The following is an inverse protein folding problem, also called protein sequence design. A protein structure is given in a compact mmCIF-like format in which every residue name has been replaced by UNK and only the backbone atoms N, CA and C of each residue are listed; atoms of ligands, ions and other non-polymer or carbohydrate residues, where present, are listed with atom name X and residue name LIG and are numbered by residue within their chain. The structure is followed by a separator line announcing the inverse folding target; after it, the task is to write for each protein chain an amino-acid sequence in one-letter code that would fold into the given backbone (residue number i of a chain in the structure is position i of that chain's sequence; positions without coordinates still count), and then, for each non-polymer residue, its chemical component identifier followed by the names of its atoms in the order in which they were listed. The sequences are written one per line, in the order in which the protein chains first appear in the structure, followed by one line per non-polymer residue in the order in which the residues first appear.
data_IF_176484817421
#
_entry.id   IF_176484817421
#
_cell.length_a   1.000
_cell.length_b   1.000
_cell.length_c   1.000
_cell.angle_alpha   90.00
_cell.angle_beta   90.00
_cell.angle_gamma   90.00
#
_symmetry.space_group_name_H-M   'P 1'
#
loop_
_entity.id
_entity.type
_entity.pdbx_description
1 polymer ?
#
# COMPACT_ATOMS: atom_id res chain seq x y z
N UNK A 1 19.53 -28.21 -5.15
CA UNK A 1 18.44 -26.95 -4.45
C UNK A 1 19.23 -25.56 -5.16
N UNK A 2 18.75 -24.83 -5.60
CA UNK A 2 18.81 -23.73 -5.93
C UNK A 2 18.57 -22.42 -4.62
N UNK A 3 19.45 -22.51 -3.84
CA UNK A 3 19.33 -21.57 -2.74
C UNK A 3 19.42 -20.35 -2.95
N UNK A 4 18.54 -19.11 -2.93
CA UNK A 4 18.35 -17.56 -2.59
C UNK A 4 19.20 -17.25 -2.29
N UNK A 5 20.39 -17.17 -2.28
CA UNK A 5 21.56 -16.18 -1.95
C UNK A 5 21.33 -15.12 -2.82
N UNK A 6 21.11 -15.21 -3.37
CA UNK A 6 20.91 -13.84 -4.73
C UNK A 6 19.82 -12.97 -4.55
N UNK A 7 19.05 -13.14 -4.03
CA UNK A 7 18.05 -12.20 -3.85
C UNK A 7 17.98 -11.65 -2.35
N UNK A 8 18.36 -10.24 -2.55
CA UNK A 8 18.10 -9.29 -0.90
C UNK A 8 16.34 -8.83 -0.53
N UNK A 9 16.36 -8.83 0.25
CA UNK A 9 15.17 -8.44 0.39
C UNK A 9 13.44 -9.35 0.04
N UNK A 10 14.24 -10.36 0.22
CA UNK A 10 13.32 -11.78 -0.42
C UNK A 10 12.65 -12.18 0.76
N UNK A 11 12.49 -11.79 2.25
CA UNK A 11 12.50 -11.90 3.14
C UNK A 11 10.65 -11.83 3.32
N UNK A 12 9.92 -12.93 4.03
CA UNK A 12 8.42 -12.35 3.79
C UNK A 12 8.32 -12.18 5.63
N UNK A 13 7.86 -11.23 5.11
CA UNK A 13 6.90 -10.44 6.28
C UNK A 13 6.12 -11.35 7.40
N UNK A 14 6.80 -11.21 8.48
CA UNK A 14 5.93 -12.21 9.76
C UNK A 14 4.46 -11.91 9.76
N UNK A 15 3.58 -12.56 9.84
CA UNK A 15 2.43 -12.70 10.23
C UNK A 15 1.46 -12.20 11.61
N UNK A 16 1.07 -11.41 12.17
CA UNK A 16 0.70 -10.61 12.64
C UNK A 16 0.96 -11.39 14.31
N UNK A 17 1.05 -10.89 15.65
CA UNK A 17 1.55 -11.94 16.64
C UNK A 17 0.40 -12.70 16.96
N UNK A 18 -0.96 -12.28 16.96
CA UNK A 18 -2.24 -13.01 17.12
C UNK A 18 -3.07 -13.24 16.22
N UNK A 19 -2.95 -14.56 14.97
CA UNK A 19 -3.41 -15.08 13.81
C UNK A 19 -4.45 -16.50 14.39
N UNK A 20 -5.71 -15.76 14.63
CA UNK A 20 -6.38 -16.25 14.99
C UNK A 20 -7.71 -17.20 14.22
N UNK A 21 -8.41 -18.49 14.31
CA UNK A 21 -9.32 -18.49 13.81
C UNK A 21 -8.74 -18.95 12.23
N UNK A 22 -8.17 -19.30 11.17
CA UNK A 22 -8.25 -19.57 10.19
C UNK A 22 -7.16 -20.87 9.82
N UNK A 23 -7.21 -21.80 10.75
CA UNK A 23 -6.42 -23.40 10.52
C UNK A 23 -6.86 -24.00 9.29
N UNK A 24 -8.81 -23.78 9.54
CA UNK A 24 -9.36 -24.23 7.56
C UNK A 24 -8.81 -24.30 6.28
N UNK A 25 -9.05 -22.29 6.46
CA UNK A 25 -8.27 -21.78 5.42
C UNK A 25 -6.81 -22.07 5.14
N UNK A 26 -6.33 -22.16 5.93
CA UNK A 26 -4.48 -22.93 5.69
C UNK A 26 -4.78 -24.01 5.11
N UNK A 27 -5.25 -25.03 5.71
CA UNK A 27 -5.29 -26.64 5.37
C UNK A 27 -6.00 -26.41 3.47
N UNK A 28 -6.85 -25.82 3.53
CA UNK A 28 -7.73 -25.45 2.31
C UNK A 28 -6.55 -24.88 0.72
N UNK A 29 -6.03 -23.72 1.32
CA UNK A 29 -5.30 -23.34 0.57
C UNK A 29 -3.64 -24.12 0.41
N UNK A 30 -3.30 -24.81 1.38
CA UNK A 30 -2.42 -26.02 0.63
C UNK A 30 -2.31 -26.76 -0.27
N UNK A 31 -3.78 -27.69 -0.05
CA UNK A 31 -4.37 -28.25 -1.07
C UNK A 31 -4.63 -28.07 -2.38
N UNK A 32 -5.12 -26.52 -2.29
CA UNK A 32 -5.31 -25.68 -3.33
C UNK A 32 -3.79 -25.46 -4.31
N UNK A 33 -3.16 -25.04 -3.92
CA UNK A 33 -1.67 -24.91 -3.99
C UNK A 33 -0.99 -26.21 -4.85
N UNK A 34 -1.24 -26.99 -4.39
CA UNK A 34 -0.79 -28.55 -4.46
C UNK A 34 -1.49 -28.99 -5.93
N UNK A 35 -2.65 -28.63 -5.76
CA UNK A 35 -3.44 -29.11 -7.12
C UNK A 35 -3.11 -28.20 -8.22
N UNK A 36 -3.21 -27.06 -7.78
CA UNK A 36 -3.64 -25.77 -8.85
C UNK A 36 -2.15 -25.18 -9.27
N UNK A 37 -1.11 -24.99 -8.37
CA UNK A 37 0.18 -24.36 -8.25
C UNK A 37 -0.65 -22.88 -8.70
N UNK A 38 -0.99 -22.21 -9.24
CA UNK A 38 -1.47 -20.83 -8.94
C UNK A 38 -2.90 -20.75 -8.04
N UNK A 39 -2.89 -19.87 -6.76
CA UNK A 39 -3.85 -19.83 -6.73
C UNK A 39 -4.42 -17.75 -6.28
N UNK A 40 -5.48 -17.90 -6.28
CA UNK A 40 -5.92 -16.44 -6.21
C UNK A 40 -6.90 -16.12 -4.56
N UNK A 41 -5.98 -15.79 -3.57
CA UNK A 41 -6.77 -15.18 -2.43
C UNK A 41 -7.95 -14.41 -2.22
N UNK A 42 -9.24 -14.29 -2.55
CA UNK A 42 -9.77 -13.38 -3.12
C UNK A 42 -10.39 -12.45 -1.48
N UNK A 43 -11.29 -11.89 -1.39
CA UNK A 43 -11.78 -10.98 -0.28
C UNK A 43 -11.72 -9.43 -0.12
N UNK A 44 -12.99 -9.08 0.68
CA UNK A 44 -13.18 -7.48 1.26
C UNK A 44 -11.55 -7.09 1.42
N UNK A 45 -11.16 -5.95 1.78
CA UNK A 45 -10.43 -4.95 2.26
C UNK A 45 -9.93 -5.68 3.88
N UNK A 46 -9.39 -5.52 4.74
CA UNK A 46 -9.37 -6.19 6.30
C UNK A 46 -9.58 -7.16 6.32
N UNK A 47 -10.18 -8.01 5.56
CA UNK A 47 -10.49 -9.64 5.95
C UNK A 47 -9.36 -10.43 6.36
N UNK A 48 -8.01 -10.45 6.10
CA UNK A 48 -7.17 -10.81 7.15
C UNK A 48 -6.28 -11.68 5.68
N UNK A 49 -6.62 -11.24 4.41
CA UNK A 49 -5.76 -12.26 3.48
C UNK A 49 -4.37 -11.86 3.08
N UNK A 50 -3.39 -10.86 3.25
CA UNK A 50 -1.70 -10.82 3.73
C UNK A 50 -1.70 -11.57 4.79
N UNK A 51 -2.14 -11.11 5.56
CA UNK A 51 -2.05 -12.16 7.33
C UNK A 51 -1.90 -13.64 6.94
N UNK A 52 -3.27 -13.96 6.31
CA UNK A 52 -3.17 -15.51 6.25
C UNK A 52 -2.11 -16.19 4.94
N UNK A 53 -1.77 -14.94 4.42
CA UNK A 53 -0.93 -15.57 2.63
C UNK A 53 0.51 -15.48 3.89
N UNK A 54 0.92 -14.25 4.70
CA UNK A 54 1.99 -14.61 5.59
C UNK A 54 2.50 -15.84 6.73
N UNK A 55 1.09 -16.20 6.88
CA UNK A 55 0.74 -17.25 7.78
C UNK A 55 1.03 -18.74 7.46
N UNK A 56 0.70 -18.71 5.96
CA UNK A 56 0.40 -19.74 5.13
C UNK A 56 2.49 -20.18 5.05
N UNK A 57 2.66 -19.03 4.55
CA UNK A 57 4.52 -19.06 4.37
C UNK A 57 5.41 -19.17 5.74
N UNK A 58 4.76 -18.80 6.50
CA UNK A 58 5.31 -19.47 8.42
C UNK A 58 5.41 -20.76 8.65
N UNK A 59 4.30 -21.29 8.10
CA UNK A 59 3.19 -22.19 8.97
C UNK A 59 4.32 -23.72 8.09
N UNK A 60 3.99 -23.23 6.70
CA UNK A 60 4.34 -24.67 5.50
C UNK A 60 6.07 -24.01 5.19
N UNK A 61 6.81 -23.33 5.92
CA UNK A 61 8.12 -23.19 5.31
C UNK A 61 9.09 -24.52 4.86
N UNK A 62 8.69 -25.82 6.05
CA UNK A 62 9.60 -26.55 5.64
C UNK A 62 9.67 -27.37 4.47
N UNK A 63 7.93 -26.89 3.91
CA UNK A 63 7.84 -27.75 2.49
C UNK A 63 8.13 -26.84 1.36
N UNK A 64 8.90 -25.81 1.34
CA UNK A 64 9.47 -25.35 0.72
C UNK A 64 10.61 -24.86 0.85
N UNK A 65 11.60 -25.09 -0.55
CA UNK A 65 13.41 -24.56 -0.35
C UNK A 65 13.14 -22.91 -0.52
N UNK A 66 12.82 -22.73 -1.20
CA UNK A 66 12.53 -20.98 -1.41
C UNK A 66 10.66 -20.03 -1.15
N UNK A 67 10.79 -19.14 -0.33
CA UNK A 67 9.91 -18.23 -0.44
C UNK A 67 10.04 -16.89 -0.72
N UNK A 68 9.43 -16.30 -1.67
CA UNK A 68 9.64 -15.00 -2.21
C UNK A 68 8.71 -14.33 -2.07
N UNK A 69 8.39 -13.03 -1.63
CA UNK A 69 7.43 -12.04 -1.64
C UNK A 69 7.33 -11.06 -1.95
N UNK A 70 6.28 -10.79 -2.89
CA UNK A 70 6.66 -9.35 -3.83
C UNK A 70 5.30 -8.68 -3.33
N UNK A 71 5.80 -7.20 -3.08
CA UNK A 71 4.56 -6.31 -2.87
C UNK A 71 3.68 -6.29 -4.28
N UNK A 72 2.60 -6.20 -4.76
CA UNK A 72 1.81 -5.51 -6.25
C UNK A 72 2.06 -4.42 -6.09
N UNK A 73 2.99 -3.03 -6.89
CA UNK A 73 2.92 -1.76 -6.60
C UNK A 73 2.00 -1.29 -8.64
N UNK A 74 1.25 -2.01 -8.66
CA UNK A 74 0.31 -1.65 -10.43
C UNK A 74 1.05 -2.30 -11.30
N UNK A 75 2.14 -2.77 -11.71
CA UNK A 75 2.36 -3.37 -12.75
C UNK A 75 3.75 -4.47 -11.92
N UNK A 76 3.58 -6.02 -12.97
CA UNK A 76 4.13 -7.05 -12.59
C UNK A 76 5.48 -7.22 -13.04
N UNK A 77 5.30 -6.43 -14.06
CA UNK A 77 6.51 -6.69 -15.05
C UNK A 77 7.39 -5.66 -14.38
N UNK A 78 7.13 -4.31 -13.52
CA UNK A 78 8.26 -3.60 -13.35
C UNK A 78 8.52 -4.18 -11.72
N UNK A 79 7.80 -4.57 -10.96
CA UNK A 79 7.62 -5.31 -9.64
C UNK A 79 9.16 -6.79 -9.71
N UNK A 80 9.08 -6.92 -11.03
CA UNK A 80 9.66 -7.93 -10.91
C UNK A 80 11.05 -7.64 -11.43
N UNK A 81 11.40 -6.78 -12.34
CA UNK A 81 12.64 -5.87 -12.70
C UNK A 81 13.04 -4.75 -11.16
N UNK A 82 12.49 -4.39 -10.12
CA UNK A 82 13.03 -4.09 -9.24
C UNK A 82 12.90 -4.87 -7.79
N UNK A 83 12.70 -5.81 -8.39
CA UNK A 83 13.45 -6.94 -7.43
C UNK A 83 14.91 -7.17 -7.48
N UNK A 84 15.99 -7.14 -5.55
CA UNK A 84 17.22 -6.92 -5.92
C UNK A 84 17.46 -8.38 -6.11
N UNK A 85 18.62 -8.10 -6.93
CA UNK A 85 19.45 -9.73 -6.99
C UNK A 85 20.79 -9.22 -6.95
N UNK A 86 21.45 -9.93 -6.11
CA UNK A 86 23.13 -9.83 -5.57
C UNK A 86 24.15 -9.19 -6.79
N UNK A 87 23.71 -10.15 -7.77
CA UNK A 87 24.30 -9.29 -9.16
C UNK A 87 23.82 -9.23 -10.46
N UNK A 88 23.05 -7.76 -9.45
CA UNK A 88 22.62 -7.17 -10.72
C UNK A 88 23.95 -5.74 -10.73
N UNK A 89 23.87 -5.63 -11.88
CA UNK A 89 25.26 -4.25 -12.50
C UNK A 89 24.38 -3.29 -12.30
N UNK A 90 25.07 -1.92 -11.57
CA UNK A 90 25.07 -0.74 -11.67
C UNK A 90 24.15 -0.20 -13.01
N UNK A 91 24.97 -0.68 -14.00
CA UNK A 91 24.80 -0.20 -15.06
C UNK A 91 23.78 -0.64 -16.24
N UNK A 92 23.38 -1.90 -15.54
CA UNK A 92 21.99 -2.85 -16.40
C UNK A 92 20.96 -1.69 -16.49
N UNK A 93 20.55 -1.89 -17.63
CA UNK A 93 19.37 -1.58 -18.88
C UNK A 93 18.56 -2.29 -17.89
N UNK A 94 17.14 -1.68 -17.50
CA UNK A 94 16.03 -2.13 -16.83
C UNK A 94 15.30 -2.88 -17.77
N UNK A 95 15.84 -3.84 -19.18
CA UNK A 95 15.53 -4.72 -20.29
C UNK A 95 16.23 -5.88 -19.52
N UNK A 96 17.83 -5.60 -19.73
CA UNK A 96 18.67 -6.14 -19.05
C UNK A 96 18.28 -7.09 -17.60
N UNK A 97 18.11 -6.32 -16.66
CA UNK A 97 17.09 -6.50 -15.08
C UNK A 97 16.26 -7.55 -15.47
N UNK A 98 15.36 -7.42 -16.26
CA UNK A 98 14.06 -7.92 -16.10
C UNK A 98 14.51 -9.11 -16.89
N UNK A 99 15.12 -9.05 -17.85
CA UNK A 99 15.39 -10.59 -18.75
C UNK A 99 15.79 -11.68 -17.97
N UNK A 100 16.95 -11.02 -16.94
CA UNK A 100 17.65 -12.12 -16.05
C UNK A 100 16.78 -12.37 -14.72
N UNK A 101 16.02 -11.41 -14.04
CA UNK A 101 14.98 -11.81 -13.26
C UNK A 101 14.39 -12.55 -13.39
N UNK A 102 13.32 -12.58 -15.09
CA UNK A 102 12.29 -13.14 -15.35
C UNK A 102 13.01 -14.64 -15.54
N UNK A 103 14.46 -14.51 -16.26
CA UNK A 103 14.72 -15.95 -16.73
C UNK A 103 14.61 -16.77 -15.30
N UNK A 104 15.40 -15.78 -13.98
CA UNK A 104 15.60 -16.69 -12.72
C UNK A 104 14.38 -16.93 -12.61
N UNK A 105 13.19 -16.54 -12.11
CA UNK A 105 11.73 -16.82 -11.84
C UNK A 105 11.32 -18.03 -12.18
N UNK A 106 11.66 -18.12 -13.87
CA UNK A 106 11.02 -19.31 -14.66
C UNK A 106 11.88 -20.38 -14.33
N UNK A 107 13.08 -20.23 -13.85
CA UNK A 107 13.72 -21.54 -13.60
C UNK A 107 13.29 -22.54 -12.09
N UNK A 108 12.98 -21.63 -11.33
CA UNK A 108 12.19 -21.96 -10.17
C UNK A 108 11.09 -23.14 -10.24
N UNK A 109 11.26 -24.47 -9.13
CA UNK A 109 10.01 -25.04 -9.70
C UNK A 109 9.12 -25.36 -7.91
N UNK A 110 8.47 -25.97 -8.51
CA UNK A 110 7.15 -26.24 -7.38
C UNK A 110 7.48 -26.35 -5.92
N UNK A 111 8.97 -26.49 -5.42
CA UNK A 111 9.17 -26.71 -3.91
C UNK A 111 9.62 -24.99 -3.41
N UNK A 112 9.57 -23.99 -4.71
CA UNK A 112 9.45 -22.32 -4.60
C UNK A 112 8.28 -21.60 -4.46
N UNK A 113 7.64 -21.35 -3.31
CA UNK A 113 6.38 -20.60 -3.03
C UNK A 113 6.76 -18.98 -3.59
N UNK A 114 6.26 -18.16 -4.52
CA UNK A 114 5.67 -16.84 -4.30
C UNK A 114 4.76 -16.41 -4.28
N UNK A 115 5.03 -15.51 -3.13
CA UNK A 115 3.52 -14.91 -3.07
C UNK A 115 4.05 -13.23 -3.46
N UNK A 116 2.70 -13.07 -4.07
CA UNK A 116 2.19 -11.70 -5.07
C UNK A 116 0.85 -10.80 -4.21
N UNK A 117 1.25 -9.98 -3.21
CA UNK A 117 0.31 -10.01 -1.92
C UNK A 117 0.11 -8.14 -2.92
N UNK A 118 -1.56 -7.91 -2.21
CA UNK A 118 -2.02 -6.61 -3.27
C UNK A 118 -2.51 -6.67 -4.33
N UNK A 119 -2.61 -7.82 -5.14
CA UNK A 119 -2.88 -8.01 -6.64
C UNK A 119 -4.38 -7.25 -6.83
N UNK A 120 -4.76 -6.17 -6.65
CA UNK A 120 -6.05 -5.50 -6.78
C UNK A 120 -6.27 -5.22 -8.29
N UNK A 121 -6.06 -5.74 -9.37
CA UNK A 121 -6.62 -5.45 -10.33
C UNK A 121 -6.98 -7.12 -11.56
N UNK A 122 -7.61 -6.59 -12.48
CA UNK A 122 -7.99 -7.80 -13.24
C UNK A 122 -6.87 -8.32 -14.17
N UNK A 123 -7.26 -9.45 -14.61
CA UNK A 123 -6.33 -9.99 -15.28
C UNK A 123 -5.70 -9.17 -16.68
N UNK A 124 -6.55 -8.27 -17.07
CA UNK A 124 -7.05 -7.45 -18.50
C UNK A 124 -5.95 -6.52 -18.19
N UNK A 125 -6.12 -5.83 -17.34
CA UNK A 125 -5.20 -4.66 -16.35
C UNK A 125 -3.68 -4.78 -16.43
N UNK A 126 -3.21 -5.98 -16.07
CA UNK A 126 -2.02 -6.26 -16.09
C UNK A 126 -1.89 -7.38 -16.69
N UNK A 127 -1.34 -6.86 -18.21
CA UNK A 127 -0.87 -8.32 -19.30
C UNK A 127 -0.07 -8.90 -18.93
N UNK A 128 0.94 -8.75 -17.81
CA UNK A 128 1.95 -9.42 -17.50
C UNK A 128 1.90 -10.75 -16.43
N UNK A 129 0.99 -10.53 -15.96
CA UNK A 129 -0.03 -11.93 -15.51
C UNK A 129 0.41 -12.47 -16.32
N UNK A 130 -0.09 -12.70 -17.26
CA UNK A 130 0.12 -14.03 -18.19
C UNK A 130 1.74 -14.56 -18.50
N UNK A 131 2.10 -13.71 -18.44
CA UNK A 131 3.90 -14.05 -18.46
C UNK A 131 4.05 -15.14 -16.94
N UNK A 132 3.68 -14.58 -15.56
CA UNK A 132 4.03 -14.72 -14.36
C UNK A 132 2.93 -16.24 -14.17
N UNK A 133 2.15 -16.59 -14.58
CA UNK A 133 1.01 -17.50 -14.33
C UNK A 133 1.73 -19.01 -15.39
N UNK A 134 2.94 -18.53 -16.43
CA UNK A 134 3.45 -19.71 -16.85
C UNK A 134 4.60 -20.04 -15.68
N UNK A 135 5.07 -19.43 -14.96
CA UNK A 135 6.62 -19.65 -14.18
C UNK A 135 6.11 -21.53 -13.02
N UNK A 136 7.08 -22.09 -12.95
CA UNK A 136 6.73 -23.46 -12.77
C UNK A 136 6.70 -23.77 -11.08
N UNK A 137 6.91 -22.69 -10.16
CA UNK A 137 6.85 -22.36 -8.95
C UNK A 137 5.59 -22.51 -8.45
N UNK A 138 4.80 -22.54 -7.35
CA UNK A 138 3.76 -22.66 -7.12
C UNK A 138 3.90 -21.11 -6.31
N UNK A 139 2.69 -20.17 -7.24
CA UNK A 139 2.48 -19.16 -6.81
C UNK A 139 0.69 -18.31 -5.95
N UNK A 140 0.75 -17.66 -5.04
CA UNK A 140 0.04 -17.17 -4.35
C UNK A 140 -0.49 -16.27 -4.57
N UNK A 141 -1.42 -15.55 -4.61
CA UNK A 141 -2.02 -13.96 -4.69
C UNK A 141 -2.51 -13.64 -4.22
N UNK A 142 -2.95 -12.63 -3.69
CA UNK A 142 -3.81 -12.03 -2.41
C UNK A 142 -4.69 -11.11 -3.06
N UNK A 143 -5.93 -11.01 -3.60
CA UNK A 143 -6.39 -9.83 -4.12
C UNK A 143 -7.91 -9.36 -3.60
N UNK A 144 -8.13 -8.27 -4.20
CA UNK A 144 -9.41 -7.94 -4.15
C UNK A 144 -10.75 -8.16 -5.42
N UNK A 145 -10.22 -8.10 -6.15
CA UNK A 145 -11.12 -8.49 -7.47
C UNK A 145 -11.13 -9.61 -7.85
N UNK A 146 -12.60 -10.04 -7.98
CA UNK A 146 -13.08 -11.29 -8.66
C UNK A 146 -12.54 -11.56 -9.74
N UNK A 147 -11.74 -12.90 -9.71
CA UNK A 147 -10.51 -13.46 -10.85
C UNK A 147 -11.18 -14.57 -11.13
N UNK A 148 -12.78 -14.42 -11.10
CA UNK A 148 -13.31 -15.74 -11.92
C UNK A 148 -13.21 -17.34 -12.90
N UNK A 149 -12.05 -16.59 -13.73
CA UNK A 149 -11.46 -17.84 -14.46
C UNK A 149 -10.53 -17.92 -14.02
N UNK A 150 -9.83 -18.13 -13.14
CA UNK A 150 -8.69 -18.47 -12.46
C UNK A 150 -8.70 -19.76 -10.52
N UNK A 151 -8.12 -20.19 -10.39
CA UNK A 151 -7.92 -20.68 -8.92
C UNK A 151 -8.62 -20.04 -7.72
N UNK A 152 -9.49 -20.08 -7.63
CA UNK A 152 -9.41 -18.72 -6.10
C UNK A 152 -10.31 -19.31 -5.24
N UNK A 153 -9.51 -18.83 -4.58
CA UNK A 153 -9.95 -19.01 -2.74
C UNK A 153 -10.46 -17.78 -1.94
N UNK A 154 -12.38 -17.63 -1.68
CA UNK A 154 -12.97 -16.24 -1.20
C UNK A 154 -13.05 -16.48 0.20
N UNK A 155 -12.09 -15.88 0.29
CA UNK A 155 -11.93 -15.41 2.30
C UNK A 155 -13.00 -14.96 2.87
N UNK A 156 -13.80 -15.10 3.52
CA UNK A 156 -15.17 -15.03 4.75
C UNK A 156 -14.54 -14.32 5.91
N UNK A 157 -15.56 -13.46 6.33
CA UNK A 157 -16.02 -13.77 8.26
C UNK A 157 -15.55 -14.58 8.41
N UNK A 158 -14.98 -14.65 9.50
CA UNK A 158 -14.81 -15.82 11.14
C UNK A 158 -15.59 -15.69 11.34
N UNK A 159 -16.63 -17.19 10.88
CA UNK A 159 -17.88 -18.06 11.28
C UNK A 159 -17.77 -18.05 13.22
N UNK A 160 -16.19 -18.03 13.41
CA UNK A 160 -16.27 -18.65 14.87
C UNK A 160 -16.02 -17.63 15.45
N UNK A 161 -17.25 -17.59 17.12
CA UNK A 161 -17.67 -16.51 17.76
C UNK A 161 -16.52 -16.70 18.95
N UNK A 162 -16.52 -17.64 19.09
CA UNK A 162 -15.22 -17.70 20.10
C UNK A 162 -13.82 -17.17 19.29
N UNK A 163 -13.40 -17.55 18.49
CA UNK A 163 -12.06 -17.31 18.00
C UNK A 163 -12.40 -15.67 17.34
N UNK A 164 -13.27 -14.68 17.36
CA UNK A 164 -13.42 -13.53 17.34
C UNK A 164 -13.04 -12.88 18.33
N UNK A 165 -14.20 -13.72 19.58
CA UNK A 165 -13.99 -13.37 21.01
C UNK A 165 -12.64 -13.17 21.59
N UNK A 166 -12.10 -14.60 21.09
CA UNK A 166 -10.20 -14.53 21.42
C UNK A 166 -9.15 -12.87 20.71
N UNK A 167 -9.94 -12.98 19.38
CA UNK A 167 -9.31 -12.01 18.68
C UNK A 167 -9.42 -10.59 20.07
N UNK A 168 -10.65 -10.21 20.08
CA UNK A 168 -11.07 -9.05 21.46
C UNK A 168 -10.26 -8.89 22.61
N UNK A 169 -10.21 -10.32 23.28
CA UNK A 169 -9.59 -10.43 24.57
C UNK A 169 -8.03 -10.05 24.16
N UNK A 170 -7.65 -10.24 23.16
CA UNK A 170 -6.21 -9.78 22.68
C UNK A 170 -6.01 -8.43 23.14
N UNK A 171 -7.13 -7.71 22.55
CA UNK A 171 -6.82 -5.75 22.26
C UNK A 171 -7.47 -5.67 23.90
N UNK A 172 -8.30 -6.26 24.34
CA UNK A 172 -9.43 -5.38 25.59
C UNK A 172 -9.12 -6.39 26.67
N UNK A 173 -8.47 -6.37 28.05
CA UNK A 173 -8.35 -6.54 28.78
C UNK A 173 -9.50 -7.21 29.79
N UNK A 174 -10.33 -6.35 29.73
CA UNK A 174 -12.03 -6.30 30.43
C UNK A 174 -13.47 -7.43 29.86
N UNK A 175 -12.61 -8.27 28.05
CA UNK A 175 -13.48 -8.52 27.15
C UNK A 175 -14.57 -9.28 28.18
N UNK A 176 -13.65 -10.63 29.10
CA UNK A 176 -14.59 -11.56 29.68
C UNK A 176 -15.34 -11.01 31.20
N UNK A 177 -15.58 -9.85 31.19
CA UNK A 177 -16.11 -9.25 32.34
C UNK A 177 -17.04 -8.57 31.68
N UNK A 178 -17.36 -8.29 30.03
CA UNK A 178 -18.19 -7.47 29.12
C UNK A 178 -18.65 -7.97 28.15
N UNK A 179 -18.59 -9.81 28.35
CA UNK A 179 -18.71 -10.57 27.38
C UNK A 179 -19.73 -10.85 26.52
N UNK A 180 -20.68 -10.61 27.01
CA UNK A 180 -22.67 -10.42 26.00
C UNK A 180 -22.22 -9.49 25.30
N UNK A 181 -21.95 -8.02 25.65
CA UNK A 181 -21.85 -6.69 25.14
C UNK A 181 -20.50 -7.09 24.23
N UNK A 182 -19.47 -7.41 24.40
CA UNK A 182 -18.46 -7.71 23.11
C UNK A 182 -18.52 -8.69 22.27
N UNK A 183 -19.29 -9.75 22.43
CA UNK A 183 -20.04 -10.42 21.77
C UNK A 183 -21.56 -10.45 20.57
N UNK A 184 -21.58 -8.60 20.75
CA UNK A 184 -22.84 -7.74 20.39
C UNK A 184 -22.25 -7.18 19.59
N UNK A 185 -20.94 -6.67 20.13
CA UNK A 185 -19.94 -5.85 19.18
C UNK A 185 -19.65 -6.22 17.95
N UNK A 186 -19.00 -7.63 18.32
CA UNK A 186 -18.76 -8.83 17.41
C UNK A 186 -19.40 -8.79 15.98
N UNK A 187 -20.86 -9.11 16.26
CA UNK A 187 -22.30 -9.12 15.48
C UNK A 187 -22.43 -8.06 15.17
N UNK A 188 -22.71 -6.74 15.39
CA UNK A 188 -22.98 -5.72 15.16
C UNK A 188 -22.15 -5.11 14.08
N UNK A 189 -20.72 -5.69 14.12
CA UNK A 189 -19.54 -5.30 13.02
C UNK A 189 -19.18 -6.07 12.23
N UNK A 190 -20.31 -6.65 12.47
CA UNK A 190 -20.54 -8.29 10.82
C UNK A 190 -19.26 -9.29 11.08
N UNK A 191 -18.47 -9.67 12.06
CA UNK A 191 -17.57 -10.46 12.52
C UNK A 191 -16.12 -9.58 11.37
N UNK A 192 -16.53 -8.63 11.08
CA UNK A 192 -15.01 -7.70 10.44
C UNK A 192 -13.64 -8.27 11.31
N UNK A 193 -12.54 -8.80 11.05
CA UNK A 193 -12.00 -8.74 12.07
C UNK A 193 -10.96 -7.77 12.53
N UNK A 194 -10.79 -6.77 11.26
CA UNK A 194 -9.93 -5.76 11.75
C UNK A 194 -10.48 -4.63 12.52
N UNK A 195 -12.16 -4.82 12.18
CA UNK A 195 -13.01 -3.82 13.09
C UNK A 195 -13.12 -4.35 14.36
N UNK A 196 -13.36 -5.81 14.55
CA UNK A 196 -12.99 -6.13 16.01
C UNK A 196 -12.12 -6.08 16.51
N UNK A 197 -10.80 -5.91 16.01
CA UNK A 197 -9.35 -5.46 16.38
C UNK A 197 -9.54 -3.88 16.96
N UNK A 198 -9.88 -2.87 16.10
CA UNK A 198 -10.06 -1.16 16.48
C UNK A 198 -11.12 -1.42 17.75
N UNK A 199 -12.51 -1.95 17.39
CA UNK A 199 -13.19 -1.82 18.65
C UNK A 199 -12.44 -2.17 20.55
N UNK A 200 -12.10 -3.49 20.09
CA UNK A 200 -11.52 -3.90 21.49
C UNK A 200 -10.22 -2.72 22.00
N UNK A 201 -9.46 -1.99 21.33
CA UNK A 201 -8.33 -1.56 21.06
C UNK A 201 -9.25 -0.09 21.68
N UNK A 202 -10.34 0.44 21.27
CA UNK A 202 -10.51 2.04 21.86
C UNK A 202 -11.76 1.24 22.69
N UNK A 203 -11.93 0.30 23.04
CA UNK A 203 -12.40 -0.02 24.66
C UNK A 203 -11.30 0.25 25.75
N UNK A 204 -10.06 -0.72 25.47
CA UNK A 204 -9.06 -0.33 26.21
C UNK A 204 -8.41 0.66 26.73
N UNK A 205 -8.32 1.56 25.74
CA UNK A 205 -8.07 2.71 25.94
C UNK A 205 -9.30 3.78 26.31
N UNK A 206 -9.83 3.38 26.50
CA UNK A 206 -11.18 3.51 27.88
C UNK A 206 -11.98 5.08 26.71
N UNK A 207 -11.39 5.03 25.72
CA UNK A 207 -12.58 6.09 24.81
C UNK A 207 -14.05 5.80 24.79
N UNK A 208 -14.46 4.81 24.70
CA UNK A 208 -15.80 4.14 24.90
C UNK A 208 -16.19 3.00 26.27
N UNK A 209 -17.34 2.91 26.83
CA UNK A 209 -17.31 1.84 27.85
C UNK A 209 -18.47 0.73 26.46
N UNK A 210 -18.06 -0.65 26.58
CA UNK A 210 -18.84 -1.58 25.75
C UNK A 210 -20.23 -0.78 25.48
N UNK A 211 -21.08 -0.42 26.25
CA UNK A 211 -22.54 -0.30 25.95
C UNK A 211 -22.77 1.28 25.09
N UNK A 212 -21.88 1.99 25.68
CA UNK A 212 -21.32 3.09 24.60
C UNK A 212 -21.27 2.39 23.25
N UNK A 213 -19.95 2.17 23.42
CA UNK A 213 -19.93 1.84 22.03
C UNK A 213 -20.76 0.67 20.93
N UNK A 214 -21.62 0.06 21.32
CA UNK A 214 -22.75 -0.85 21.13
C UNK A 214 -23.57 0.38 20.37
N UNK A 215 -24.13 0.98 21.60
CA UNK A 215 -25.40 1.53 21.34
C UNK A 215 -25.39 2.51 19.99
N UNK A 216 -23.91 3.42 19.69
CA UNK A 216 -23.34 4.12 18.65
C UNK A 216 -23.08 3.34 17.44
N UNK A 217 -23.33 2.32 17.44
CA UNK A 217 -23.17 1.34 16.05
C UNK A 217 -24.29 0.68 15.82
N UNK A 218 -24.99 0.61 16.86
CA UNK A 218 -26.29 0.09 16.55
C UNK A 218 -27.19 1.78 16.13
N UNK A 219 -26.70 2.95 16.56
CA UNK A 219 -27.60 3.83 15.63
C UNK A 219 -27.04 4.48 14.37
N UNK A 220 -25.86 4.27 14.18
CA UNK A 220 -25.61 4.93 12.75
C UNK A 220 -25.84 3.81 11.65
N UNK A 221 -25.96 2.37 12.23
CA UNK A 221 -26.26 1.06 11.58
C UNK A 221 -28.14 2.15 10.64
N UNK A 222 -28.82 2.73 11.75
CA UNK A 222 -30.39 2.96 11.09
C UNK A 222 -29.77 4.42 10.24
N UNK A 223 -28.72 5.00 10.68
CA UNK A 223 -29.04 6.34 9.83
C UNK A 223 -28.41 6.58 8.63
N UNK A 224 -27.60 5.78 8.27
CA UNK A 224 -26.88 5.26 6.81
C UNK A 224 -27.62 5.10 5.88
N UNK A 225 -29.24 4.50 5.97
CA UNK A 225 -30.51 4.26 5.37
C UNK A 225 -30.11 5.05 4.15
N UNK A 226 -30.39 6.71 4.03
CA UNK A 226 -30.95 7.47 3.37
C UNK A 226 -29.94 8.72 2.74
N UNK A 227 -28.95 8.64 3.09
CA UNK A 227 -27.83 9.43 2.22
C UNK A 227 -26.55 9.31 2.28
N UNK A 228 -25.88 8.88 2.60
CA UNK A 228 -24.12 8.91 1.72
C UNK A 228 -23.64 7.57 0.87
N UNK A 229 -24.87 7.02 -0.07
CA UNK A 229 -24.17 6.80 -1.46
C UNK A 229 -23.42 7.40 -1.74
N UNK A 230 -21.73 7.33 -1.11
CA UNK A 230 -20.20 7.65 -1.47
C UNK A 230 -20.31 6.57 -2.52
N UNK A 231 -20.06 7.21 -3.48
CA UNK A 231 -19.93 6.01 -4.80
C UNK A 231 -18.29 5.75 -4.50
N UNK A 232 -18.44 4.36 -3.53
CA UNK A 232 -17.41 3.20 -3.30
C UNK A 232 -17.85 2.63 -4.33
N UNK A 233 -17.76 2.86 -5.66
CA UNK A 233 -18.16 2.11 -6.81
C UNK A 233 -17.04 1.56 -7.74
N UNK A 234 -15.85 1.03 -6.91
CA UNK A 234 -14.99 0.05 -7.36
C UNK A 234 -15.32 -1.33 -7.35
N UNK A 235 -15.70 -1.90 -6.79
CA UNK A 235 -15.80 -3.36 -6.70
C UNK A 235 -17.35 -3.93 -6.67
N UNK A 236 -18.69 -3.18 -7.26
CA UNK A 236 -19.68 -3.72 -6.95
C UNK A 236 -20.40 -4.62 -6.16
N UNK A 237 -20.57 -4.80 -4.48
CA UNK A 237 -21.08 -5.19 -3.75
C UNK A 237 -21.56 -4.45 -2.13
N UNK A 238 -23.10 -4.60 -2.41
CA UNK A 238 -23.45 -3.84 -1.17
C UNK A 238 -22.77 -4.34 0.32
N UNK A 239 -22.05 -4.99 0.46
CA UNK A 239 -21.62 -5.54 1.53
C UNK A 239 -20.42 -4.32 2.21
N UNK A 240 -19.85 -3.88 1.10
CA UNK A 240 -18.57 -2.97 1.12
C UNK A 240 -19.09 -1.99 1.88
N UNK A 241 -20.35 -1.34 1.90
CA UNK A 241 -20.32 0.32 2.15
C UNK A 241 -20.78 -0.13 3.74
N UNK A 242 -21.53 -1.37 4.63
CA UNK A 242 -21.44 -1.35 5.95
C UNK A 242 -20.46 -2.00 6.82
N UNK A 243 -18.92 -2.52 6.41
CA UNK A 243 -17.95 -2.16 7.17
C UNK A 243 -17.41 -0.53 6.74
N UNK A 244 -17.48 -0.34 6.25
CA UNK A 244 -16.56 1.09 5.84
C UNK A 244 -17.68 2.15 6.93
N UNK A 245 -18.43 2.07 7.04
CA UNK A 245 -19.61 2.71 7.77
C UNK A 245 -19.26 2.25 9.90
N UNK A 246 -19.01 1.26 9.90
CA UNK A 246 -18.34 1.02 10.99
C UNK A 246 -17.35 1.52 11.31
N UNK A 247 -16.07 0.90 10.23
CA UNK A 247 -14.79 1.33 10.66
C UNK A 247 -15.01 3.04 11.06
N UNK A 248 -15.65 3.66 10.16
CA UNK A 248 -15.74 5.04 10.30
C UNK A 248 -16.54 5.76 10.99
N UNK A 249 -17.36 5.06 11.99
CA UNK A 249 -17.62 5.20 13.27
C UNK A 249 -16.62 5.30 14.09
N UNK A 250 -16.62 4.16 13.97
CA UNK A 250 -15.10 3.50 15.29
C UNK A 250 -14.15 4.79 15.23
N UNK A 251 -13.48 5.34 14.08
CA UNK A 251 -12.82 6.15 13.98
C UNK A 251 -13.00 7.66 14.38
N UNK A 252 -14.47 7.75 14.32
CA UNK A 252 -14.93 8.96 14.44
C UNK A 252 -15.85 9.36 15.51
N UNK A 253 -15.02 8.02 16.94
CA UNK A 253 -15.13 7.69 18.33
C UNK A 253 -14.29 8.76 19.09
N UNK A 254 -12.89 8.56 18.19
CA UNK A 254 -11.64 9.13 18.91
C UNK A 254 -11.49 10.53 18.43
N UNK A 255 -11.49 11.95 19.27
CA UNK A 255 -11.13 13.27 18.73
C UNK A 255 -9.70 13.24 18.21
N UNK A 256 -9.30 13.23 17.25
CA UNK A 256 -7.95 13.58 16.75
C UNK A 256 -7.46 14.76 17.58
N UNK A 257 -6.08 15.23 18.12
CA UNK A 257 -5.85 16.72 18.31
C UNK A 257 -5.39 17.27 16.65
N UNK A 258 -5.22 18.27 16.40
CA UNK A 258 -4.98 18.69 15.49
C UNK A 258 -3.30 18.50 14.75
N UNK A 259 -2.11 18.19 15.86
CA UNK A 259 -1.22 17.61 15.35
C UNK A 259 -1.49 16.03 14.85
N UNK A 260 -2.55 15.67 15.46
CA UNK A 260 -2.95 14.24 14.88
C UNK A 260 -3.51 13.65 13.53
N UNK A 261 -4.20 14.61 13.12
CA UNK A 261 -4.54 14.77 12.11
C UNK A 261 -3.63 15.03 10.36
N UNK A 262 -3.11 15.98 11.31
CA UNK A 262 -2.08 16.38 10.54
C UNK A 262 -1.14 15.19 9.90
N UNK A 263 -0.44 14.48 10.96
CA UNK A 263 -0.07 13.44 10.88
C UNK A 263 -0.57 12.07 10.55
N UNK A 264 -2.02 11.76 10.30
CA UNK A 264 -2.81 10.98 9.59
C UNK A 264 -2.77 11.40 8.44
N UNK A 265 -2.97 13.01 7.74
CA UNK A 265 -3.14 13.15 6.76
C UNK A 265 -1.90 13.10 6.00
N UNK A 266 -0.62 13.10 6.42
CA UNK A 266 0.75 12.62 5.39
C UNK A 266 0.45 11.59 5.84
N UNK A 267 0.14 10.64 6.66
CA UNK A 267 0.30 9.20 6.41
C UNK A 267 -0.39 8.37 5.33
N UNK A 268 -1.29 9.23 4.75
CA UNK A 268 -2.21 8.54 3.22
C UNK A 268 -1.29 8.54 2.25
N UNK A 269 -0.02 8.87 2.16
CA UNK A 269 0.57 8.75 1.10
C UNK A 269 2.25 7.75 1.31
N UNK A 270 2.16 7.12 2.79
CA UNK A 270 3.25 6.27 2.78
C UNK A 270 2.70 4.77 2.09
N UNK A 271 3.61 4.16 1.63
CA UNK A 271 3.35 2.76 1.30
C UNK A 271 2.94 1.51 1.99
N UNK A 272 1.80 0.45 1.75
CA UNK A 272 1.13 0.11 2.91
C UNK A 272 2.67 -0.81 3.62
N UNK A 273 3.42 -1.34 2.75
CA UNK A 273 4.73 -1.97 3.92
C UNK A 273 5.36 -1.10 4.77
N UNK A 274 4.79 0.58 4.23
CA UNK A 274 5.06 1.49 5.52
C UNK A 274 6.67 2.01 5.56
N UNK A 275 6.90 2.42 6.39
CA UNK A 275 8.50 3.35 6.70
C UNK A 275 8.92 3.35 8.15
N UNK A 276 10.08 3.85 8.64
CA UNK A 276 10.37 3.67 9.86
C UNK A 276 9.91 5.14 10.54
N UNK A 277 8.77 4.92 11.92
CA UNK A 277 8.74 6.46 12.45
C UNK A 277 9.21 6.85 12.70
N UNK A 278 10.67 6.93 12.94
CA UNK A 278 11.81 7.93 13.36
C UNK A 278 12.24 8.95 12.18
N UNK A 279 12.18 7.96 10.47
CA UNK A 279 12.28 8.53 9.57
C UNK A 279 10.99 9.21 8.99
N UNK A 280 9.66 9.14 9.18
CA UNK A 280 8.68 9.93 9.33
C UNK A 280 8.29 11.13 9.75
N UNK A 281 8.79 10.76 11.42
CA UNK A 281 8.61 12.08 12.25
C UNK A 281 9.75 13.20 11.53
N UNK A 282 11.00 12.47 11.35
CA UNK A 282 11.87 13.05 10.47
C UNK A 282 11.62 14.21 9.56
N UNK A 283 10.29 13.45 8.16
CA UNK A 283 10.34 14.59 7.27
C UNK A 283 8.79 15.33 7.58
N UNK A 284 8.52 14.86 8.70
CA UNK A 284 7.42 15.97 9.39
C UNK A 284 7.66 16.80 10.45
N UNK A 285 9.26 17.00 10.80
CA UNK A 285 10.06 17.81 11.46
C UNK A 285 9.52 17.42 13.17
N UNK A 286 8.80 17.03 13.25
CA UNK A 286 8.21 16.28 14.96
C UNK A 286 9.10 16.22 15.52
N UNK A 287 8.88 16.66 16.74
CA UNK A 287 9.93 16.59 18.12
C UNK A 287 10.02 15.49 18.69
N UNK A 288 8.80 14.83 19.15
CA UNK A 288 8.92 13.53 19.76
C UNK A 288 7.76 12.23 18.80
N UNK A 289 8.13 11.14 19.19
CA UNK A 289 7.15 10.02 18.52
C UNK A 289 5.90 9.67 19.34
N UNK A 290 5.15 10.63 20.78
CA UNK A 290 4.51 10.49 21.30
C UNK A 290 2.89 10.07 20.53
N UNK A 291 2.67 11.39 19.66
CA UNK A 291 1.59 11.31 19.14
C UNK A 291 1.38 10.32 18.02
N UNK A 292 2.38 9.91 17.23
CA UNK A 292 2.25 8.64 16.78
C UNK A 292 2.51 7.40 17.26
N UNK A 293 2.89 7.14 18.53
CA UNK A 293 2.76 6.09 19.50
C UNK A 293 1.38 6.02 19.90
N UNK A 294 0.48 7.06 20.09
CA UNK A 294 -1.10 7.31 20.47
C UNK A 294 -1.98 6.60 19.56
N UNK A 295 -1.36 7.25 18.05
CA UNK A 295 -1.63 6.57 17.28
C UNK A 295 -1.94 4.77 16.96
N UNK A 296 -0.71 4.50 17.50
CA UNK A 296 -0.34 2.79 17.38
C UNK A 296 -1.23 2.27 18.48
N UNK A 297 -1.54 2.84 19.59
CA UNK A 297 -1.89 2.49 20.63
C UNK A 297 -3.73 2.24 20.24
N UNK A 298 -4.07 3.59 19.89
CA UNK A 298 -5.88 3.32 18.98
C UNK A 298 -6.01 2.51 18.04
N UNK A 299 -5.07 2.31 17.47
CA UNK A 299 -4.86 1.25 16.10
C UNK A 299 -5.36 1.92 15.49
N UNK A 300 -5.31 2.97 14.90
CA UNK A 300 -5.13 3.66 13.61
C UNK A 300 -3.70 3.38 13.20
N UNK A 301 -2.98 3.52 13.68
CA UNK A 301 -1.71 3.18 12.84
C UNK A 301 -1.32 1.57 12.72
N UNK A 302 -0.95 0.92 12.04
CA UNK A 302 -0.14 -0.24 12.07
C UNK A 302 1.48 0.03 12.56
N UNK A 303 1.35 -1.10 13.03
CA UNK A 303 3.29 -1.29 13.14
C UNK A 303 3.64 -2.33 13.26
N UNK A 304 4.78 -2.75 12.74
CA UNK A 304 5.24 -3.84 12.75
C UNK A 304 6.87 -3.84 13.52
N UNK A 305 7.27 -5.40 14.15
CA UNK A 305 8.10 -5.52 14.53
C UNK A 305 9.60 -4.91 14.17
N UNK A 306 9.67 -3.76 13.18
CA UNK A 306 11.00 -3.42 12.66
C UNK A 306 10.65 -1.83 12.79
N UNK A 307 9.61 -1.77 13.56
CA UNK A 307 9.21 -0.64 13.90
C UNK A 307 8.60 0.34 12.84
N UNK A 308 7.90 -0.21 11.60
CA UNK A 308 7.44 0.34 10.42
C UNK A 308 6.32 0.85 10.76
N UNK A 309 5.75 1.80 10.45
CA UNK A 309 4.42 2.33 10.35
C UNK A 309 4.09 2.80 9.17
N UNK A 310 2.76 1.82 9.29
CA UNK A 310 1.47 2.37 7.69
C UNK A 310 -0.11 2.94 8.25
N UNK A 311 -0.85 3.05 7.37
CA UNK A 311 -2.27 2.95 7.78
C UNK A 311 -2.91 1.70 6.61
N UNK A 312 -3.35 1.23 7.97
CA UNK A 312 -4.72 0.14 7.37
C UNK A 312 -5.46 0.82 5.86
N UNK A 313 -5.57 0.20 4.78
CA UNK A 313 -6.32 0.45 3.68
C UNK A 313 -7.57 1.40 3.92
N UNK A 314 -8.26 1.01 4.92
CA UNK A 314 -9.98 1.89 5.29
C UNK A 314 -9.32 2.64 6.10
N UNK A 315 -8.55 2.80 7.02
CA UNK A 315 -8.26 4.02 7.49
C UNK A 315 -7.75 4.88 6.82
N UNK A 316 -6.74 4.77 6.03
CA UNK A 316 -6.53 5.42 4.93
C UNK A 316 -7.20 6.04 3.95
N UNK A 317 -8.40 5.41 3.61
CA UNK A 317 -9.81 5.69 2.47
C UNK A 317 -10.28 7.19 3.54
N UNK A 318 -10.56 6.30 4.79
CA UNK A 318 -11.36 7.14 5.81
C UNK A 318 -10.71 8.88 5.82
N UNK A 319 -9.26 8.50 5.77
CA UNK A 319 -8.44 10.11 6.29
C UNK A 319 -8.12 10.55 4.86
N UNK A 320 -8.25 10.40 4.17
CA UNK A 320 -8.12 10.89 2.89
C UNK A 320 -9.49 11.51 2.49
N UNK A 321 -10.55 10.64 3.16
CA UNK A 321 -12.26 12.07 2.70
C UNK A 321 -12.45 12.70 3.79
N UNK A 322 -12.14 13.03 4.65
CA UNK A 322 -11.87 13.47 6.30
C UNK A 322 -10.60 14.52 6.03
N UNK A 323 -9.81 14.77 5.33
CA UNK A 323 -8.31 15.12 5.72
C UNK A 323 -8.68 16.08 4.70
N UNK A 324 -8.74 15.32 3.37
CA UNK A 324 -8.66 15.92 1.93
C UNK A 324 -7.21 16.22 1.95
N UNK A 325 -5.91 15.57 1.82
CA UNK A 325 -4.60 16.35 1.49
C UNK A 325 -3.91 17.05 0.75
N UNK A 326 -3.50 17.95 0.75
CA UNK A 326 -3.44 18.90 -0.32
C UNK A 326 -1.51 19.43 -0.37
N UNK A 327 -1.27 20.22 -1.35
CA UNK A 327 -0.20 20.78 -1.68
C UNK A 327 0.07 21.61 -0.25
N UNK A 328 -0.89 22.63 -0.21
CA UNK A 328 -0.86 23.35 1.04
C UNK A 328 -0.38 22.95 2.69
N UNK A 329 -1.30 21.78 2.89
CA UNK A 329 -1.34 21.15 3.74
C UNK A 329 -0.51 20.30 3.81
N UNK A 330 0.14 19.84 3.17
CA UNK A 330 1.13 18.42 3.34
C UNK A 330 2.45 19.36 2.94
N UNK A 331 2.43 20.76 3.21
CA UNK A 331 3.69 21.47 2.57
C UNK A 331 5.56 21.15 3.78
N UNK A 332 4.90 20.57 4.99
CA UNK A 332 5.99 20.12 5.75
C UNK A 332 6.62 18.88 4.86
N UNK A 333 5.49 17.90 4.69
CA UNK A 333 6.36 16.42 3.97
C UNK A 333 7.21 16.69 2.53
N UNK A 334 5.86 17.50 1.83
CA UNK A 334 6.49 17.98 0.12
C UNK A 334 7.88 18.57 -0.02
N UNK A 335 8.19 19.79 1.66
CA UNK A 335 9.03 20.52 1.27
C UNK A 335 10.33 19.29 2.02
N UNK A 336 10.40 18.08 2.96
CA UNK A 336 11.44 18.04 3.56
C UNK A 336 11.31 16.77 2.54
N UNK A 337 10.44 15.96 1.84
CA UNK A 337 11.03 15.05 0.41
C UNK A 337 12.04 15.92 -0.53
N UNK A 338 11.77 17.30 -1.32
CA UNK A 338 12.03 17.76 -2.23
C UNK A 338 13.83 18.23 -1.04
N UNK A 339 13.43 18.27 -0.19
CA UNK A 339 15.34 18.57 0.57
C UNK A 339 15.78 17.54 -0.07
N UNK A 340 15.67 16.25 0.14
CA UNK A 340 16.09 14.70 0.33
C UNK A 340 16.75 14.75 -1.15
N UNK A 341 15.43 14.98 -2.47
CA UNK A 341 15.72 15.08 -3.52
C UNK A 341 16.59 16.09 -3.71
N UNK A 342 16.75 17.08 -3.42
CA UNK A 342 18.37 18.25 -3.81
C UNK A 342 19.53 17.72 -2.78
N UNK A 343 19.27 16.84 -1.95
CA UNK A 343 21.27 16.25 -1.38
C UNK A 343 21.27 15.41 -2.76
N UNK A 344 22.05 15.72 -3.33
CA UNK A 344 22.81 14.40 -4.57
C UNK A 344 23.41 14.07 -3.65
N UNK A 345 23.76 12.82 -3.40
CA UNK A 345 25.02 11.86 -3.75
C UNK A 345 24.56 11.29 -2.35
N UNK A 346 23.56 11.79 -1.13
CA UNK A 346 23.37 11.23 -0.29
C UNK A 346 22.46 10.31 -0.43
N UNK A 347 22.73 8.33 -0.48
CA UNK A 347 22.58 7.47 -0.70
C UNK A 347 21.32 7.03 0.40
N UNK A 348 20.17 6.76 0.38
CA UNK A 348 18.98 7.03 1.51
C UNK A 348 18.61 5.26 1.79
N UNK A 349 18.94 4.03 2.73
CA UNK A 349 18.74 3.46 2.32
C UNK A 349 17.03 3.01 2.33
N UNK A 350 16.30 3.88 2.45
CA UNK A 350 15.04 3.46 2.09
C UNK A 350 14.31 4.60 1.14
N UNK A 351 15.00 4.81 -0.59
CA UNK A 351 15.15 5.01 -1.22
C UNK A 351 13.54 4.61 -2.25
N UNK A 352 13.62 3.09 -2.21
CA UNK A 352 12.28 2.48 -2.67
C UNK A 352 11.00 3.16 -1.70
N UNK A 353 11.03 3.38 -0.81
CA UNK A 353 9.69 3.72 -0.10
C UNK A 353 9.79 5.36 -0.13
N UNK A 354 10.66 5.90 -0.33
CA UNK A 354 11.00 7.33 -0.72
C UNK A 354 10.15 7.55 -2.32
N UNK A 355 10.39 6.82 -2.99
CA UNK A 355 9.78 6.59 -4.46
C UNK A 355 8.25 6.38 -4.26
N UNK A 356 8.26 4.74 -3.81
CA UNK A 356 6.53 5.03 -3.22
C UNK A 356 5.37 5.95 -2.74
N UNK A 357 6.21 6.91 -2.10
CA UNK A 357 5.61 7.83 -0.68
C UNK A 357 5.23 8.85 -1.95
N UNK A 358 6.48 9.40 -3.13
CA UNK A 358 6.11 10.52 -3.82
C UNK A 358 5.06 9.99 -5.38
N UNK A 359 5.26 8.53 -5.77
CA UNK A 359 4.04 8.19 -6.76
C UNK A 359 2.73 8.47 -5.43
N UNK A 360 2.52 7.84 -4.92
CA UNK A 360 1.29 8.22 -3.90
C UNK A 360 0.93 9.69 -3.69
N UNK A 361 1.64 10.67 -3.58
CA UNK A 361 1.01 11.57 -3.10
C UNK A 361 1.20 12.60 -4.79
N UNK A 362 1.93 12.30 -5.90
CA UNK A 362 1.41 12.23 -7.40
C UNK A 362 -0.18 11.97 -7.33
N UNK A 363 -0.38 10.54 -7.19
CA UNK A 363 -1.95 10.13 -6.94
C UNK A 363 -2.79 10.62 -6.49
N UNK A 364 -2.31 10.60 -5.01
CA UNK A 364 -3.54 11.29 -3.78
C UNK A 364 -3.90 12.68 -3.66
N UNK A 365 -2.68 13.90 -3.70
CA UNK A 365 -2.51 14.59 -2.98
C UNK A 365 -3.49 15.86 -4.34
N UNK A 366 -4.48 16.42 -3.41
CA UNK A 366 -4.90 17.77 -3.70
C UNK A 366 -4.02 18.93 -4.15
N UNK A 367 -4.18 19.61 -5.81
CA UNK A 367 -3.28 20.34 -6.37
C UNK A 367 -3.58 22.14 -5.66
N UNK A 368 -3.73 22.50 -4.71
CA UNK A 368 -4.21 23.32 -4.28
C UNK A 368 -3.35 24.83 -4.38
N UNK A 369 -2.06 24.19 -4.81
CA UNK A 369 -0.89 25.17 -5.18
C UNK A 369 0.14 24.67 -6.07
N UNK A 370 -0.07 24.88 -7.65
CA UNK A 370 0.40 24.53 -8.38
C UNK A 370 2.30 24.68 -8.54
N UNK A 371 2.40 25.90 -8.53
CA UNK A 371 3.89 26.34 -8.40
C UNK A 371 4.44 25.79 -7.42
N UNK A 372 4.31 25.41 -6.11
CA UNK A 372 5.08 24.87 -5.06
C UNK A 372 4.99 23.06 -5.41
N UNK A 373 3.23 22.60 -6.24
CA UNK A 373 3.97 21.08 -6.79
C UNK A 373 4.88 21.06 -8.13
N UNK A 374 4.03 21.97 -8.67
CA UNK A 374 5.65 21.69 -10.16
C UNK A 374 7.38 21.81 -9.66
N UNK A 375 7.53 22.59 -8.64
CA UNK A 375 8.78 22.30 -8.10
C UNK A 375 9.23 21.29 -7.12
N UNK A 376 8.55 20.89 -6.61
CA UNK A 376 8.38 19.24 -6.49
C UNK A 376 8.94 18.47 -7.14
N UNK A 377 8.14 18.32 -8.31
CA UNK A 377 8.62 16.99 -9.21
C UNK A 377 9.21 17.37 -10.16
N UNK A 378 9.71 18.70 -10.57
CA UNK A 378 10.98 19.08 -10.87
C UNK A 378 12.17 18.70 -9.98
N UNK A 379 11.79 18.39 -8.82
CA UNK A 379 13.02 18.16 -7.82
C UNK A 379 13.03 16.12 -8.23
N UNK A 380 12.45 15.72 -7.88
CA UNK A 380 11.80 14.41 -7.76
C UNK A 380 12.48 13.53 -8.69
N UNK A 381 12.39 14.32 -10.28
CA UNK A 381 12.79 13.53 -11.01
C UNK A 381 14.48 13.25 -11.32
N UNK A 382 14.96 14.08 -11.11
CA UNK A 382 16.80 13.80 -11.10
C UNK A 382 17.25 13.01 -9.92
N UNK A 383 16.47 13.42 -9.27
CA UNK A 383 16.59 12.09 -8.05
C UNK A 383 16.32 10.93 -8.65
N UNK A 384 15.45 10.54 -9.00
CA UNK A 384 15.01 9.27 -9.47
C UNK A 384 15.99 8.76 -10.35
N UNK A 385 16.21 9.89 -11.79
CA UNK A 385 17.00 9.48 -12.53
C UNK A 385 18.58 8.42 -11.95
N UNK A 386 18.90 9.21 -10.86
CA UNK A 386 20.29 8.83 -10.36
C UNK A 386 20.03 7.48 -10.23
N UNK A 387 18.72 7.05 -9.59
CA UNK A 387 18.56 5.70 -9.26
C UNK A 387 17.72 4.46 -10.15
N UNK A 388 18.04 5.01 -11.69
CA UNK A 388 17.19 4.84 -12.97
C UNK A 388 15.70 3.78 -12.33
N UNK A 389 14.96 4.94 -11.80
CA UNK A 389 13.53 4.52 -11.13
C UNK A 389 12.72 4.59 -12.48
N UNK A 390 12.68 4.07 -13.48
CA UNK A 390 11.69 4.62 -14.57
C UNK A 390 9.86 4.76 -14.33
N UNK A 391 9.71 4.05 -13.72
CA UNK A 391 8.56 3.94 -13.26
C UNK A 391 8.05 4.98 -12.49
N UNK A 392 8.89 5.86 -11.39
CA UNK A 392 8.34 6.74 -11.18
C UNK A 392 8.96 8.13 -11.86
N UNK A 393 9.46 8.06 -12.75
CA UNK A 393 10.27 9.25 -13.83
C UNK A 393 8.79 9.22 -14.87
N UNK A 394 8.58 8.05 -15.40
CA UNK A 394 7.30 8.07 -16.19
C UNK A 394 6.17 8.74 -15.37
N UNK A 395 5.66 8.40 -14.42
CA UNK A 395 4.87 9.14 -13.28
C UNK A 395 5.07 10.55 -13.60
N UNK A 396 6.23 11.06 -13.26
CA UNK A 396 6.10 12.55 -13.23
C UNK A 396 5.92 13.22 -14.58
N UNK A 397 6.39 12.79 -15.57
CA UNK A 397 6.36 12.72 -17.05
C UNK A 397 4.55 12.88 -17.38
N UNK A 398 3.81 11.99 -16.98
CA UNK A 398 2.55 11.50 -17.33
C UNK A 398 1.62 12.72 -16.53
N UNK A 399 1.98 13.49 -15.36
CA UNK A 399 1.31 14.02 -14.28
C UNK A 399 1.97 15.64 -15.33
N UNK A 400 2.82 16.09 -15.29
CA UNK A 400 3.56 17.35 -15.73
C UNK A 400 2.70 17.14 -17.39
N UNK A 401 2.45 16.31 -18.14
CA UNK A 401 1.85 16.66 -19.22
C UNK A 401 0.28 16.76 -18.97
N UNK A 402 -0.34 16.00 -18.23
CA UNK A 402 -1.60 16.16 -17.53
C UNK A 402 -1.94 17.95 -17.01
N UNK A 403 -1.00 18.17 -16.01
CA UNK A 403 -0.84 19.95 -15.88
C UNK A 403 -0.58 20.98 -16.48
N UNK A 404 0.26 20.88 -17.31
CA UNK A 404 0.53 21.55 -18.64
C UNK A 404 -0.19 21.33 -19.99
N UNK A 405 -1.65 20.96 -20.14
CA UNK A 405 -1.96 21.26 -21.34
C UNK A 405 -2.69 22.26 -20.95
N UNK A 406 -3.23 22.86 -20.10
CA UNK A 406 -3.69 24.13 -20.00
C UNK A 406 -2.81 25.31 -19.82
N UNK A 407 -2.82 26.33 -20.98
CA UNK A 407 -2.27 26.95 -21.68
C UNK A 407 -1.66 28.38 -20.19
N UNK A 408 -2.84 28.28 -19.48
CA UNK A 408 -2.60 29.07 -17.79
C UNK A 408 -2.18 28.19 -17.08
N UNK A 409 -1.72 27.11 -16.81
CA UNK A 409 -0.87 26.35 -15.93
C UNK A 409 0.56 26.17 -16.57
N UNK A 410 1.57 26.80 -15.45
CA UNK A 410 2.84 26.59 -15.77
C UNK A 410 3.39 27.76 -16.74
N UNK A 411 4.69 27.59 -16.72
CA UNK A 411 5.45 28.81 -17.60
C UNK A 411 6.11 28.08 -18.85
N UNK A 412 6.47 28.86 -19.62
CA UNK A 412 7.59 28.19 -20.80
C UNK A 412 8.58 27.16 -20.58
N UNK A 413 9.54 27.92 -19.25
CA UNK A 413 10.44 27.04 -18.52
C UNK A 413 9.97 25.88 -18.33
N UNK A 414 8.55 25.44 -17.53
CA UNK A 414 7.89 24.33 -17.30
C UNK A 414 7.62 23.29 -18.55
N UNK A 415 7.50 23.86 -19.24
CA UNK A 415 7.42 22.99 -20.63
C UNK A 415 8.34 22.52 -21.24
N UNK A 416 9.74 23.49 -20.95
CA UNK A 416 10.75 23.06 -21.89
C UNK A 416 11.45 22.00 -20.83
N UNK A 417 11.50 21.92 -19.13
CA UNK A 417 11.14 20.85 -18.97
C UNK A 417 10.96 19.83 -18.82
N UNK A 418 9.58 19.79 -18.90
CA UNK A 418 9.03 18.30 -19.40
C UNK A 418 9.96 18.02 -20.97
N UNK A 419 10.07 19.06 -21.64
CA UNK A 419 10.68 18.20 -23.33
C UNK A 419 11.51 17.36 -22.92
N UNK A 420 12.68 17.98 -21.73
CA UNK A 420 14.08 17.45 -21.41
C UNK A 420 13.44 16.53 -20.60
N UNK A 421 12.90 16.27 -19.89
CA UNK A 421 12.07 14.83 -18.63
C UNK A 421 12.08 13.92 -20.01
N UNK A 422 11.56 14.11 -21.12
CA UNK A 422 11.12 13.49 -21.71
C UNK A 422 12.25 12.50 -22.91
N UNK A 423 13.32 13.40 -23.26
CA UNK A 423 14.48 13.32 -23.90
C UNK A 423 15.22 12.28 -23.01
N UNK A 424 15.13 12.48 -21.52
CA UNK A 424 16.09 11.67 -20.58
C UNK A 424 15.63 10.00 -20.67
N UNK A 425 14.44 10.23 -20.82
CA UNK A 425 13.85 8.44 -21.01
C UNK A 425 13.43 7.67 -22.92
N UNK A 426 13.95 8.54 -23.23
CA UNK A 426 13.92 8.19 -24.74
C UNK A 426 14.61 7.54 -25.61
N UNK A 427 14.46 6.11 -26.06
CA UNK A 427 15.27 5.26 -26.23
C UNK A 427 16.04 5.67 -27.25
N UNK A 428 15.32 5.93 -28.74
CA UNK A 428 15.80 6.63 -30.01
C UNK A 428 16.56 7.96 -30.20
N UNK A 429 18.21 8.19 -30.16
CA UNK A 429 18.85 9.09 -30.38
C UNK A 429 18.07 10.07 -30.92
N UNK A 430 17.57 10.02 -32.31
CA UNK A 430 17.18 11.22 -33.52
C UNK A 430 15.71 11.73 -32.59
N UNK A 431 15.36 11.04 -31.79
CA UNK A 431 14.55 11.83 -31.32
C UNK A 431 14.45 12.37 -30.00
N UNK A 432 15.28 12.19 -29.02
CA UNK A 432 15.66 12.60 -28.22
C UNK A 432 16.66 14.17 -28.47
N UNK A 433 16.85 13.58 -29.55
CA UNK A 433 18.02 15.46 -29.62
C UNK A 433 17.20 16.07 -30.57
N UNK A 434 15.79 15.89 -30.96
CA UNK A 434 14.98 16.28 -30.90
C UNK A 434 13.75 16.96 -29.91
N UNK A 435 13.46 16.38 -28.88
CA UNK A 435 13.25 16.63 -27.51
C UNK A 435 13.73 17.86 -26.89
N UNK A 436 15.07 17.45 -27.00
CA UNK A 436 15.95 18.62 -26.01
C UNK A 436 15.98 19.88 -27.28
N UNK A 437 15.97 19.92 -28.62
CA UNK A 437 15.89 21.13 -29.36
C UNK A 437 14.63 21.87 -29.30
N UNK A 438 13.45 21.16 -29.13
CA UNK A 438 11.90 21.39 -28.90
C UNK A 438 12.01 22.26 -27.64
N UNK A 439 12.19 21.88 -26.65
CA UNK A 439 12.95 22.37 -25.47
C UNK A 439 13.62 23.61 -25.36
N UNK A 440 15.02 23.92 -25.66
CA UNK A 440 15.68 24.76 -25.91
C UNK A 440 14.74 26.24 -26.63
N UNK A 441 13.96 25.42 -28.01
CA UNK A 441 13.64 26.92 -28.26
C UNK A 441 12.37 27.77 -28.06
N UNK A 442 11.51 26.48 -26.62
CA UNK A 442 10.66 26.89 -25.38
C UNK A 442 11.43 28.03 -24.50
N UNK A 443 12.84 28.08 -24.43
CA UNK A 443 13.63 28.74 -23.45
C UNK A 443 14.16 30.18 -24.24
N UNK A 444 14.62 29.90 -25.81
CA UNK A 444 15.00 31.08 -26.29
C UNK A 444 13.71 32.28 -26.96
N UNK A 445 12.36 31.69 -26.67
CA UNK A 445 11.24 32.34 -26.81
C UNK A 445 10.73 33.75 -25.91
N UNK A 446 11.70 33.00 -24.33
CA UNK A 446 11.54 33.58 -22.72
C UNK A 446 12.74 34.92 -22.98
N UNK A 447 13.44 35.20 -23.20
CA UNK A 447 14.87 35.83 -23.96
C UNK A 447 14.42 37.00 -24.42
#
# INVERSE_FOLDING_TARGET
PIVLDYIMDSEVPKPCRHFIGRDKELEELYTMLEENRHVFLCGIAGIGKSELAKAYAKHYKKHYTNILYVEYTGNLHQDITDMDFIDDLPESTEQERFQRHNRFLRSLKSDTLLIIDNFNVTATQDSFLSVVLKYRCQILFTTRSKLDEYCTLPLKEIENMNALFQLASVFYSEADTYRATVEKIIETVHSHTFAVELAAKLLENGISTPDQLLTRLQVEKASFHNEDKIKIIKDGQSSKATYYSHIHTLFSLYTLSLEQQDIMCNMCFLPSTGISARIFAKWLELPTLNEINDLIETGFVQTTTRRTISLHPMIQEITLSETKPSVTRCHILLDSLQHICLMHGMEVDYYKKLFQTIGNIIELIEKDDIPKYLLFLENAFPYMDNYNYHKGMNGIIQELKCLLKTKSIGTDSDRALLLDFQATLETKPEKAIKLEKDALAQIENIT
#
